data_IF_330975546591
#
_entry.id   IF_330975546591
#
_cell.length_a   1.000
_cell.length_b   1.000
_cell.length_c   1.000
_cell.angle_alpha   90.00
_cell.angle_beta   90.00
_cell.angle_gamma   90.00
#
_symmetry.space_group_name_H-M   'P 1'
#
loop_
_entity.id
_entity.type
_entity.pdbx_description
1 polymer ?
#
# COMPACT_ATOMS: atom_id res chain seq x y z
N UNK A 1 -0.57 7.72 -0.65
CA UNK A 1 0.99 8.41 -1.13
C UNK A 1 1.95 8.46 -0.08
N UNK A 2 1.82 7.57 1.05
CA UNK A 2 3.04 6.92 2.33
C UNK A 2 4.38 6.83 1.59
N UNK A 3 4.16 5.65 1.21
CA UNK A 3 5.27 4.77 0.68
C UNK A 3 5.88 5.78 -0.24
N UNK A 4 5.22 6.23 -1.20
CA UNK A 4 6.26 7.57 -2.48
C UNK A 4 6.62 8.53 -1.48
N UNK A 5 6.19 8.74 -0.25
CA UNK A 5 6.84 9.81 0.34
C UNK A 5 8.10 9.68 1.23
N UNK A 6 7.79 8.49 1.83
CA UNK A 6 8.97 7.82 2.43
C UNK A 6 10.39 7.33 1.52
N UNK A 7 10.06 7.02 0.44
CA UNK A 7 10.84 6.95 -0.79
C UNK A 7 11.68 7.99 -1.18
N UNK A 8 10.88 9.06 -1.13
CA UNK A 8 11.06 10.20 -1.67
C UNK A 8 12.50 11.16 -0.49
N UNK A 9 11.93 11.14 0.58
CA UNK A 9 12.02 11.72 1.83
C UNK A 9 13.58 10.82 1.90
N UNK A 10 13.98 9.93 1.21
CA UNK A 10 14.82 9.14 1.20
C UNK A 10 15.97 9.12 -0.08
N UNK A 11 15.56 10.21 -1.10
CA UNK A 11 16.08 10.62 -1.96
C UNK A 11 16.23 9.45 -3.25
N UNK A 12 14.87 8.47 -3.16
CA UNK A 12 14.89 8.05 -4.24
C UNK A 12 13.51 7.70 -5.06
N UNK A 13 13.74 7.71 -6.13
CA UNK A 13 12.63 8.07 -7.32
C UNK A 13 11.20 6.78 -6.37
N UNK A 14 10.11 7.45 -6.80
CA UNK A 14 8.38 6.54 -6.18
C UNK A 14 8.32 6.66 -8.00
N UNK A 15 7.30 5.65 -8.50
CA UNK A 15 6.99 5.55 -9.63
C UNK A 15 5.89 4.47 -9.27
N UNK A 16 4.66 4.55 -10.25
CA UNK A 16 3.60 3.60 -10.56
C UNK A 16 2.96 3.65 -9.34
N UNK A 17 2.13 2.55 -9.33
CA UNK A 17 0.90 2.23 -8.25
C UNK A 17 1.05 1.27 -7.69
N UNK A 18 1.84 0.15 -7.74
CA UNK A 18 1.86 -0.96 -7.25
C UNK A 18 2.52 -1.02 -6.05
N UNK A 19 1.74 -1.10 -4.74
CA UNK A 19 2.53 -0.97 -3.16
C UNK A 19 3.25 -1.75 -2.92
N UNK A 20 3.13 -3.40 -3.21
CA UNK A 20 4.09 -4.20 -3.62
C UNK A 20 5.34 -4.00 -3.69
N UNK A 21 5.15 -3.39 -4.99
CA UNK A 21 6.77 -2.92 -5.57
C UNK A 21 7.10 -1.51 -5.12
N UNK A 22 6.87 -0.60 -4.31
CA UNK A 22 6.91 0.72 -3.72
C UNK A 22 7.66 -0.40 -2.37
N UNK A 23 7.11 -1.13 -1.82
CA UNK A 23 7.72 -1.61 -0.58
C UNK A 23 9.13 -2.17 -1.09
N UNK A 24 9.30 -3.12 -2.12
CA UNK A 24 10.53 -3.82 -2.28
C UNK A 24 11.65 -2.73 -2.45
N UNK A 25 11.00 -1.48 -3.29
CA UNK A 25 12.02 -0.31 -3.19
C UNK A 25 12.56 0.26 -2.14
N UNK A 26 11.98 0.16 -1.29
CA UNK A 26 12.15 0.21 0.46
C UNK A 26 13.11 -0.84 1.40
N UNK A 27 12.58 -1.90 0.68
CA UNK A 27 13.62 -2.75 1.35
C UNK A 27 14.94 -2.92 0.51
N UNK A 28 15.21 -2.35 -0.55
CA UNK A 28 16.16 -1.61 -1.19
C UNK A 28 17.32 -0.72 -0.51
N UNK A 29 16.79 0.10 0.29
CA UNK A 29 17.09 0.85 1.20
C UNK A 29 18.04 0.54 2.16
N UNK A 30 17.84 -0.61 2.62
CA UNK A 30 18.11 -1.59 3.65
C UNK A 30 17.07 -1.84 5.11
N UNK A 31 15.52 -0.90 4.83
CA UNK A 31 15.02 -1.27 5.74
C UNK A 31 13.84 -2.38 5.89
N UNK A 32 13.75 -3.00 7.12
CA UNK A 32 12.93 -4.61 7.01
C UNK A 32 11.77 -3.78 6.82
N UNK A 33 11.09 -5.26 6.15
CA UNK A 33 9.62 -5.17 5.60
C UNK A 33 9.02 -6.35 5.95
N UNK A 34 8.19 -5.73 7.47
CA UNK A 34 7.45 -7.04 8.02
C UNK A 34 6.71 -7.89 6.82
N UNK A 35 6.68 -8.85 6.99
CA UNK A 35 5.74 -10.29 6.34
C UNK A 35 4.48 -9.20 5.57
N UNK A 36 3.24 -9.61 7.51
CA UNK A 36 2.20 -8.59 6.93
C UNK A 36 1.83 -7.22 6.29
N UNK A 37 3.12 -6.48 5.90
CA UNK A 37 2.58 -5.40 5.29
C UNK A 37 2.76 -5.54 3.80
N UNK A 38 3.56 -6.18 3.63
CA UNK A 38 3.96 -7.35 1.80
C UNK A 38 2.65 -7.65 1.52
N UNK A 39 1.83 -8.71 2.45
CA UNK A 39 0.53 -9.33 2.42
C UNK A 39 -0.61 -7.78 1.86
N UNK A 40 -0.74 -7.32 2.99
CA UNK A 40 -1.26 -6.05 3.08
C UNK A 40 -1.23 -5.00 1.96
N UNK A 41 -0.12 -5.16 1.47
CA UNK A 41 0.23 -4.34 -0.41
C UNK A 41 -0.27 -4.81 -0.98
N UNK A 42 -0.14 -6.07 -1.64
CA UNK A 42 -0.89 -7.23 -2.13
C UNK A 42 -2.17 -6.96 -2.14
N UNK A 43 -2.68 -6.97 -1.26
CA UNK A 43 -4.50 -7.12 -0.91
C UNK A 43 -5.25 -5.66 -1.69
N UNK A 44 -4.18 -4.73 -1.14
CA UNK A 44 -4.63 -3.23 -1.04
C UNK A 44 -4.30 -2.78 -3.13
N UNK A 45 -3.34 -3.46 -3.63
CA UNK A 45 -3.00 -3.11 -5.28
C UNK A 45 -4.39 -3.86 -5.92
N UNK A 46 -5.31 -5.38 -6.04
CA UNK A 46 -6.23 -5.89 -5.96
C UNK A 46 -7.02 -5.10 -6.08
N UNK A 47 -6.81 -4.06 -5.58
CA UNK A 47 -7.94 -2.66 -5.60
C UNK A 47 -7.70 -1.66 -6.66
N UNK A 48 -6.59 -1.24 -6.98
CA UNK A 48 -6.42 -0.40 -7.54
C UNK A 48 -7.60 -0.11 -9.08
N UNK A 49 -7.02 -1.07 -9.71
CA UNK A 49 -8.50 -0.98 -10.93
C UNK A 49 -9.95 -1.97 -10.18
N UNK A 50 -9.76 -2.37 -9.76
CA UNK A 50 -11.29 -3.23 -9.86
C UNK A 50 -12.50 -2.41 -8.90
N UNK A 51 -11.73 -1.27 -8.47
CA UNK A 51 -12.43 -0.35 -7.25
C UNK A 51 -13.46 0.74 -8.48
N UNK A 52 -12.98 0.96 -9.35
CA UNK A 52 -12.83 2.02 -10.58
C UNK A 52 -13.76 1.35 -11.73
N UNK A 53 -12.67 0.38 -12.08
CA UNK A 53 -13.72 -0.29 -13.65
C UNK A 53 -14.69 -0.86 -13.85
N UNK A 54 -15.62 -0.79 -14.56
CA UNK A 54 -16.44 -1.92 -14.68
C UNK A 54 -15.97 -3.33 -15.05
N UNK A 55 -15.34 -3.16 -16.33
CA UNK A 55 -14.24 -4.02 -16.99
C UNK A 55 -13.54 -5.03 -16.36
N UNK A 56 -13.27 -4.70 -14.95
CA UNK A 56 -12.52 -5.29 -14.52
C UNK A 56 -13.11 -6.40 -13.88
N UNK A 57 -14.76 -6.84 -13.22
CA UNK A 57 -15.16 -7.70 -13.19
C UNK A 57 -16.08 -8.58 -14.50
N UNK A 58 -16.77 -9.69 -14.50
CA UNK A 58 -17.15 -10.10 -15.54
C UNK A 58 -18.66 -9.53 -15.82
N UNK A 59 -19.26 -8.75 -14.54
CA UNK A 59 -20.75 -8.48 -15.35
C UNK A 59 -21.09 -7.07 -14.40
N UNK A 60 -22.00 -6.13 -14.38
CA UNK A 60 -22.34 -5.08 -13.13
C UNK A 60 -21.27 -4.06 -12.96
N UNK A 61 -21.53 -3.56 -11.78
CA UNK A 61 -21.17 -2.04 -11.51
C UNK A 61 -20.02 -2.12 -10.19
N UNK A 62 -18.26 -1.94 -10.02
CA UNK A 62 -18.05 -2.40 -8.95
C UNK A 62 -17.92 -1.86 -7.68
N UNK A 63 -19.36 -1.67 -7.31
CA UNK A 63 -19.34 -1.01 -5.99
C UNK A 63 -20.93 -2.23 -5.24
N UNK A 64 -21.22 -3.04 -6.54
CA UNK A 64 -21.90 -4.62 -6.39
C UNK A 64 -20.28 -5.55 -5.73
N UNK A 65 -19.49 -5.58 -5.80
CA UNK A 65 -18.43 -6.67 -5.49
C UNK A 65 -17.87 -5.86 -4.00
N UNK A 66 -17.82 -4.87 -3.55
CA UNK A 66 -17.17 -4.60 -2.39
C UNK A 66 -18.03 -4.95 -1.16
N UNK A 67 -18.30 -5.43 -0.21
CA UNK A 67 -18.53 -6.13 0.84
C UNK A 67 -17.86 -4.80 2.03
N UNK A 68 -18.35 -4.69 3.05
CA UNK A 68 -18.33 -4.09 4.53
C UNK A 68 -17.04 -4.99 4.97
N UNK A 69 -16.78 -6.11 4.91
CA UNK A 69 -15.92 -7.18 5.18
C UNK A 69 -14.49 -7.09 4.71
N UNK A 70 -14.68 -6.83 3.54
CA UNK A 70 -13.49 -6.00 2.44
C UNK A 70 -13.12 -4.64 2.55
N UNK A 71 -14.11 -4.25 2.60
CA UNK A 71 -13.72 -2.61 3.10
C UNK A 71 -13.01 -3.18 4.31
N UNK A 72 -13.31 -2.91 5.62
CA UNK A 72 -12.80 -3.63 6.48
C UNK A 72 -11.59 -4.04 6.92
N UNK A 73 -11.24 -4.98 5.97
CA UNK A 73 -9.41 -5.35 5.64
C UNK A 73 -8.98 -4.36 4.95
N UNK A 74 -9.42 -4.28 3.95
CA UNK A 74 -8.28 -3.01 3.02
C UNK A 74 -7.89 -2.29 3.91
N UNK A 75 -9.06 -1.05 4.87
CA UNK A 75 -8.94 -0.10 5.74
C UNK A 75 -7.68 -0.54 7.24
N UNK A 76 -7.47 -1.90 7.43
CA UNK A 76 -6.78 -2.06 8.30
C UNK A 76 -5.33 -2.59 7.42
N UNK A 77 -5.32 -3.01 6.22
CA UNK A 77 -4.05 -2.68 5.61
C UNK A 77 -3.50 -1.50 5.48
N UNK A 78 -4.42 -0.63 4.63
CA UNK A 78 -3.79 0.36 4.75
C UNK A 78 -3.20 1.24 6.19
N UNK A 79 -4.06 1.06 7.29
CA UNK A 79 -3.89 1.55 8.32
C UNK A 79 -2.21 1.12 8.67
N UNK A 80 -2.47 -0.07 8.74
CA UNK A 80 -0.85 -0.61 8.91
C UNK A 80 0.12 -0.73 8.34
N UNK A 81 0.03 0.34 7.04
CA UNK A 81 1.22 0.80 5.91
C UNK A 81 1.34 2.03 6.76
N UNK A 82 0.40 2.31 6.74
CA UNK A 82 0.70 4.09 7.61
C UNK A 82 1.53 4.21 8.43
N UNK A 83 0.82 3.58 9.63
CA UNK A 83 1.46 3.62 11.02
C UNK A 83 3.00 2.83 11.02
N UNK A 84 3.42 2.22 9.47
CA UNK A 84 5.10 1.66 9.77
C UNK A 84 5.62 2.96 9.07
N UNK A 85 5.24 3.33 7.78
CA UNK A 85 5.85 4.59 7.70
C UNK A 85 6.10 5.97 8.27
N UNK A 86 4.67 6.05 9.04
CA UNK A 86 5.63 7.02 10.55
C UNK A 86 6.45 6.47 11.52
N UNK A 87 6.16 5.07 11.78
CA UNK A 87 7.01 4.03 12.30
C UNK A 87 8.57 4.28 11.74
N UNK A 88 8.94 4.50 10.85
CA UNK A 88 10.32 4.54 10.25
C UNK A 88 10.69 5.63 9.98
N UNK A 89 9.73 6.81 9.32
CA UNK A 89 10.05 8.17 9.29
C UNK A 89 10.55 8.77 11.21
N UNK A 90 9.89 8.57 11.66
CA UNK A 90 10.46 9.08 13.07
C UNK A 90 11.52 8.36 13.62
N UNK A 91 11.65 7.41 12.94
CA UNK A 91 13.27 6.36 13.58
C UNK A 91 14.57 7.65 12.74
N UNK A 92 14.09 8.06 11.75
CA UNK A 92 15.21 8.56 10.86
C UNK A 92 15.44 10.14 11.41
N UNK A 93 14.43 11.02 12.16
CA UNK A 93 14.84 12.12 12.37
C UNK A 93 15.76 11.98 13.78
N UNK A 94 16.37 11.16 14.12
CA UNK A 94 17.04 11.02 15.35
C UNK A 94 15.84 11.90 16.94
N UNK A 95 17.13 11.66 17.99
CA UNK A 95 16.47 11.90 19.13
C UNK A 95 17.13 13.22 19.03
#
# INVERSE_FOLDING_TARGET
YALKGLLRGLGRPAFGHALFRLLQALAETGLVIPPPLEEGARLLDAHYIPARYPDAYPEGSPYEYYTLSRAKEALQAARSILGWVEEVWHGLEGP
#
